data_IF_451122622052
#
_entry.id   IF_451122622052
#
_cell.length_a   1.000
_cell.length_b   1.000
_cell.length_c   1.000
_cell.angle_alpha   90.00
_cell.angle_beta   90.00
_cell.angle_gamma   90.00
#
_symmetry.space_group_name_H-M   'P 1'
#
loop_
_entity.id
_entity.type
_entity.pdbx_description
1 polymer ?
#
# COMPACT_ATOMS: atom_id res chain seq x y z
N UNK A 1 29.42 -14.96 12.04
CA UNK A 1 28.63 -15.35 12.89
C UNK A 1 27.23 -15.62 12.46
N UNK A 2 26.78 -17.17 13.13
CA UNK A 2 25.59 -17.45 12.52
C UNK A 2 24.92 -17.48 14.26
N UNK A 3 24.16 -16.34 14.03
CA UNK A 3 23.12 -16.28 15.23
C UNK A 3 22.11 -17.88 15.15
N UNK A 4 22.28 -18.87 15.87
CA UNK A 4 20.89 -19.47 15.56
C UNK A 4 19.67 -19.27 15.95
N UNK A 5 19.10 -18.96 15.21
CA UNK A 5 17.57 -18.42 15.27
C UNK A 5 16.76 -19.73 15.63
N UNK A 6 15.96 -19.82 16.48
CA UNK A 6 15.10 -21.17 17.78
C UNK A 6 13.64 -20.89 16.77
N UNK A 7 13.86 -21.98 15.94
CA UNK A 7 12.72 -22.02 15.06
C UNK A 7 11.59 -21.66 15.70
N UNK A 8 10.75 -21.26 16.89
CA UNK A 8 9.70 -21.28 17.70
C UNK A 8 9.78 -19.41 17.77
N UNK A 9 11.11 -18.83 17.71
CA UNK A 9 11.11 -17.60 17.52
C UNK A 9 10.59 -17.05 16.09
N UNK A 10 11.08 -17.81 15.15
CA UNK A 10 11.19 -17.10 14.05
C UNK A 10 9.31 -17.41 14.02
N UNK A 11 8.81 -18.54 14.09
CA UNK A 11 7.54 -18.68 14.09
C UNK A 11 6.78 -17.65 14.31
N UNK A 12 7.31 -16.92 15.61
CA UNK A 12 6.38 -16.34 16.42
C UNK A 12 6.69 -14.30 15.96
N UNK A 13 7.76 -14.77 15.48
CA UNK A 13 8.00 -13.18 14.70
C UNK A 13 7.25 -13.23 13.15
N UNK A 14 7.39 -14.06 12.45
CA UNK A 14 6.67 -13.99 10.94
C UNK A 14 4.84 -13.90 11.38
N UNK A 15 4.52 -14.82 12.73
CA UNK A 15 3.13 -14.82 12.88
C UNK A 15 2.46 -13.77 13.88
N UNK A 16 3.67 -12.38 14.16
CA UNK A 16 3.41 -11.41 14.44
C UNK A 16 3.15 -10.10 14.03
N UNK A 17 3.28 -10.09 12.30
CA UNK A 17 3.00 -9.12 11.46
C UNK A 17 1.59 -8.96 11.18
N UNK A 18 1.14 -7.70 11.63
CA UNK A 18 -0.43 -7.41 11.07
C UNK A 18 -0.15 -6.31 10.25
N UNK A 19 -1.15 -6.17 9.83
CA UNK A 19 -1.80 -4.56 8.86
C UNK A 19 -1.97 -3.40 9.51
N UNK A 20 -0.46 -2.75 9.84
CA UNK A 20 -1.77 -1.71 11.29
C UNK A 20 -1.72 -0.50 10.19
N UNK A 21 -2.59 0.16 10.18
CA UNK A 21 -3.70 1.46 9.73
C UNK A 21 -4.07 2.32 10.37
N UNK A 22 -3.06 2.98 11.80
CA UNK A 22 -3.04 3.83 12.64
C UNK A 22 -1.74 4.27 12.77
N UNK A 23 -1.16 4.96 12.69
CA UNK A 23 0.59 5.32 12.82
C UNK A 23 0.87 6.47 14.09
N UNK A 24 1.54 6.76 14.45
CA UNK A 24 1.74 7.48 15.56
C UNK A 24 3.11 8.72 13.93
N UNK A 25 3.01 9.88 14.85
CA UNK A 25 3.86 10.74 14.07
C UNK A 25 5.04 10.57 14.56
N UNK A 26 5.59 9.59 15.49
CA UNK A 26 7.17 9.47 15.48
C UNK A 26 8.05 8.84 13.97
N UNK A 27 8.37 9.92 13.71
CA UNK A 27 9.47 9.33 12.62
C UNK A 27 10.03 7.88 12.87
N UNK A 28 10.68 7.41 11.66
CA UNK A 28 11.77 6.11 11.58
C UNK A 28 13.03 6.55 11.37
N UNK A 29 14.23 6.44 12.37
CA UNK A 29 15.25 6.33 11.71
C UNK A 29 15.78 5.81 10.68
N UNK A 30 16.66 6.83 9.87
CA UNK A 30 16.70 6.52 8.29
C UNK A 30 17.79 5.44 8.39
N UNK A 31 18.63 5.31 9.64
CA UNK A 31 19.66 4.10 9.56
C UNK A 31 19.08 2.81 9.56
N UNK A 32 17.76 2.89 10.22
CA UNK A 32 16.58 1.28 10.52
C UNK A 32 16.18 1.61 9.02
N UNK A 33 15.27 2.17 8.32
CA UNK A 33 15.14 2.18 7.19
C UNK A 33 16.16 1.56 5.88
N UNK A 34 17.81 1.99 6.07
CA UNK A 34 18.45 1.76 5.50
C UNK A 34 18.78 0.19 5.49
N UNK A 35 19.15 0.08 7.32
CA UNK A 35 19.23 -1.55 7.48
C UNK A 35 17.97 -2.43 7.02
N UNK A 36 16.54 -2.37 6.83
CA UNK A 36 15.74 -3.30 6.41
C UNK A 36 15.48 -3.09 4.71
N UNK A 37 16.15 -1.99 4.49
CA UNK A 37 15.83 -2.25 3.00
C UNK A 37 17.17 -3.24 2.78
N UNK A 38 18.79 -2.90 3.00
CA UNK A 38 19.30 -3.96 3.11
C UNK A 38 19.27 -5.54 2.98
N UNK A 39 18.53 -5.47 4.00
CA UNK A 39 18.34 -6.69 4.17
C UNK A 39 16.90 -7.42 3.59
N UNK A 40 16.35 -6.69 2.87
CA UNK A 40 14.90 -6.63 2.03
C UNK A 40 15.28 -7.26 0.78
N UNK A 41 16.94 -6.65 0.31
CA UNK A 41 17.85 -6.92 -1.07
C UNK A 41 17.75 -8.38 -1.06
N UNK A 42 18.14 -9.15 0.10
CA UNK A 42 18.35 -10.59 0.20
C UNK A 42 17.43 -11.20 -0.40
N UNK A 43 16.37 -10.92 -0.67
CA UNK A 43 15.03 -11.73 -1.13
C UNK A 43 15.40 -12.30 -2.44
N UNK A 44 15.44 -14.10 -2.75
CA UNK A 44 15.72 -14.31 -3.92
C UNK A 44 14.70 -14.11 -5.11
N UNK A 45 15.16 -13.76 -6.56
CA UNK A 45 14.41 -13.37 -7.75
C UNK A 45 15.20 -14.00 -8.71
N UNK A 46 14.02 -14.68 -9.62
CA UNK A 46 14.30 -15.67 -10.88
C UNK A 46 15.32 -15.12 -11.49
N UNK A 47 16.56 -15.55 -11.67
CA UNK A 47 18.00 -15.04 -12.36
C UNK A 47 18.54 -14.14 -11.67
N UNK A 48 18.54 -13.98 -10.17
CA UNK A 48 18.88 -13.04 -9.75
C UNK A 48 18.88 -11.79 -10.07
N UNK A 49 17.60 -11.45 -11.17
CA UNK A 49 17.20 -10.34 -11.48
C UNK A 49 16.80 -8.66 -10.53
N UNK A 50 16.24 -9.38 -9.77
CA UNK A 50 16.59 -8.27 -8.43
C UNK A 50 15.23 -6.54 -9.53
N UNK A 51 14.01 -7.05 -9.91
CA UNK A 51 13.90 -6.06 -10.82
C UNK A 51 12.75 -5.17 -9.99
N UNK A 52 12.70 -5.29 -8.36
CA UNK A 52 12.07 -4.50 -7.84
C UNK A 52 12.97 -3.16 -7.54
N UNK A 53 12.03 -1.46 -7.55
CA UNK A 53 12.86 -0.79 -7.14
C UNK A 53 11.67 -0.12 -6.36
N UNK A 54 12.25 0.71 -5.05
CA UNK A 54 12.01 1.64 -3.32
C UNK A 54 12.18 3.00 -3.47
N UNK A 55 10.89 3.22 -3.32
CA UNK A 55 10.90 4.95 -3.36
C UNK A 55 10.25 5.07 -2.01
N UNK A 56 11.50 5.74 -1.13
CA UNK A 56 10.85 6.40 0.12
C UNK A 56 10.32 7.97 0.14
N UNK A 57 8.94 8.10 0.38
CA UNK A 57 8.75 9.78 0.43
C UNK A 57 8.39 9.84 2.21
N UNK A 58 8.97 11.01 2.65
CA UNK A 58 9.02 11.43 4.19
C UNK A 58 8.99 12.77 3.94
N UNK A 59 8.63 13.46 5.38
CA UNK A 59 7.89 15.02 5.74
C UNK A 59 7.58 15.52 4.12
N UNK A 60 7.58 16.51 3.97
CA UNK A 60 7.21 17.13 3.02
C UNK A 60 6.44 16.59 1.65
N UNK A 61 7.48 16.06 1.05
CA UNK A 61 7.62 15.08 -0.06
C UNK A 61 6.43 14.04 0.09
N UNK A 62 5.79 14.01 0.92
CA UNK A 62 4.82 12.54 1.60
C UNK A 62 4.01 12.79 1.64
N UNK A 63 4.11 14.33 2.43
CA UNK A 63 2.52 15.03 2.40
C UNK A 63 2.09 15.52 1.73
N UNK A 64 3.02 16.32 0.28
CA UNK A 64 2.43 16.58 -0.59
C UNK A 64 1.57 15.42 -1.69
N UNK A 65 2.63 14.25 -1.31
CA UNK A 65 2.29 12.96 -2.15
C UNK A 65 1.04 12.65 -1.06
N UNK A 66 0.69 12.57 0.02
CA UNK A 66 -0.57 12.64 0.59
C UNK A 66 -2.08 13.22 0.22
N UNK A 67 -1.89 14.76 0.38
CA UNK A 67 -2.36 15.27 -0.20
C UNK A 67 -3.25 15.24 -1.51
N UNK A 68 -2.32 15.49 -2.22
CA UNK A 68 -3.17 14.70 -3.75
C UNK A 68 -4.13 13.95 -4.13
N UNK A 69 -3.29 12.49 -3.19
CA UNK A 69 -4.23 11.63 -3.45
C UNK A 69 -5.51 11.81 -2.79
N UNK A 70 -5.52 12.80 -1.80
CA UNK A 70 -7.10 13.12 -1.11
C UNK A 70 -7.99 13.98 -2.15
N UNK A 71 -6.97 15.12 -2.63
CA UNK A 71 -7.53 16.13 -3.59
C UNK A 71 -8.44 15.03 -5.34
N UNK A 72 -7.59 14.00 -5.50
CA UNK A 72 -7.66 12.97 -6.21
C UNK A 72 -9.29 12.57 -6.12
N UNK A 73 -9.32 11.88 -4.64
CA UNK A 73 -10.31 11.09 -4.21
C UNK A 73 -11.55 11.86 -3.81
N UNK A 74 -11.14 13.29 -3.35
CA UNK A 74 -12.55 14.02 -3.40
C UNK A 74 -12.78 14.51 -4.52
N UNK A 75 -12.53 14.77 -5.72
CA UNK A 75 -12.86 15.09 -7.10
C UNK A 75 -13.76 13.30 -7.57
N UNK A 76 -12.98 12.63 -7.36
CA UNK A 76 -13.51 11.29 -8.26
C UNK A 76 -15.07 10.53 -7.24
N UNK A 77 -14.24 10.75 -5.89
CA UNK A 77 -16.11 10.84 -4.92
C UNK A 77 -17.22 11.02 -5.44
N UNK A 78 -17.10 12.48 -5.82
CA UNK A 78 -17.85 13.45 -6.35
C UNK A 78 -18.85 12.50 -7.76
N UNK A 79 -18.21 12.12 -8.48
CA UNK A 79 -18.90 11.32 -9.70
C UNK A 79 -19.47 9.83 -9.19
N UNK A 80 -19.17 9.31 -8.00
CA UNK A 80 -20.13 8.25 -6.87
C UNK A 80 -21.08 8.46 -6.63
N UNK A 81 -21.39 10.00 -6.15
CA UNK A 81 -22.73 10.35 -5.06
C UNK A 81 -23.95 10.15 -6.66
N UNK A 82 -24.81 10.12 -6.53
CA UNK A 82 -26.29 10.34 -7.16
C UNK A 82 -26.11 11.71 -8.22
N UNK A 83 -26.48 11.36 -9.06
CA UNK A 83 -26.13 12.90 -10.42
C UNK A 83 -25.58 12.72 -11.52
N UNK A 84 -25.18 13.68 -12.52
CA UNK A 84 -24.86 13.81 -13.31
C UNK A 84 -24.04 14.67 -13.64
N UNK A 85 -23.63 15.85 -13.01
CA UNK A 85 -22.84 16.93 -12.68
C UNK A 85 -21.42 16.54 -12.35
N UNK A 86 -21.49 15.53 -11.22
CA UNK A 86 -19.96 14.94 -10.57
C UNK A 86 -19.57 14.09 -11.80
N UNK A 87 -20.23 13.08 -12.65
CA UNK A 87 -19.94 12.34 -13.84
C UNK A 87 -19.23 13.04 -15.24
N UNK A 88 -19.94 14.46 -15.36
CA UNK A 88 -19.28 15.10 -16.50
C UNK A 88 -18.35 15.83 -15.94
N UNK A 89 -18.34 16.38 -14.67
CA UNK A 89 -16.84 17.29 -14.50
C UNK A 89 -15.60 16.09 -14.32
N UNK A 90 -16.16 14.98 -14.06
CA UNK A 90 -14.66 13.71 -14.24
C UNK A 90 -14.78 13.45 -15.50
N UNK A 91 -15.97 13.41 -16.41
CA UNK A 91 -15.63 12.95 -17.90
C UNK A 91 -14.61 13.94 -18.03
N UNK A 92 -14.55 15.09 -18.19
CA UNK A 92 -14.05 16.51 -18.62
C UNK A 92 -12.58 16.63 -18.42
N UNK A 93 -12.57 16.60 -16.90
CA UNK A 93 -11.16 17.05 -16.22
C UNK A 93 -10.62 15.85 -16.44
N UNK A 94 -11.04 14.84 -16.34
CA UNK A 94 -10.09 13.33 -15.62
C UNK A 94 -9.21 13.15 -14.50
N UNK A 95 -9.62 14.58 -13.86
CA UNK A 95 -8.89 14.81 -12.44
C UNK A 95 -9.41 13.72 -11.75
N UNK A 96 -9.09 12.67 -11.02
CA UNK A 96 -9.48 11.84 -10.00
C UNK A 96 -9.40 10.42 -10.78
N UNK A 97 -9.37 10.34 -11.98
CA UNK A 97 -9.06 8.96 -12.52
C UNK A 97 -7.87 8.11 -12.17
N UNK A 98 -7.98 6.76 -11.72
CA UNK A 98 -6.89 6.52 -11.75
C UNK A 98 -6.11 6.36 -12.95
N UNK A 99 -4.67 7.13 -12.49
CA UNK A 99 -3.19 7.15 -13.58
C UNK A 99 -2.69 5.85 -12.94
N UNK A 100 -1.82 5.41 -13.74
CA UNK A 100 -0.76 3.93 -13.52
C UNK A 100 -0.33 4.45 -14.90
N UNK A 101 1.16 4.13 -14.68
CA UNK A 101 1.80 4.04 -15.96
C UNK A 101 1.79 2.36 -16.31
N UNK A 102 2.01 1.69 -15.62
CA UNK A 102 1.08 0.13 -15.83
C UNK A 102 -0.51 -0.33 -15.81
N UNK A 103 -0.70 -0.81 -16.81
CA UNK A 103 -2.03 -1.66 -16.57
C UNK A 103 -2.56 -2.71 -15.37
N UNK A 104 -2.50 -2.18 -14.14
CA UNK A 104 -2.43 -2.61 -12.84
C UNK A 104 -3.67 -3.81 -12.25
N UNK A 105 -4.65 -2.66 -12.88
CA UNK A 105 -6.04 -3.99 -12.66
C UNK A 105 -5.80 -5.34 -13.01
N UNK A 106 -6.26 -6.04 -12.70
CA UNK A 106 -6.61 -7.17 -12.90
C UNK A 106 -7.74 -7.87 -11.68
N UNK A 107 -8.41 -8.48 -12.10
CA UNK A 107 -10.16 -9.37 -11.07
C UNK A 107 -8.93 -10.07 -10.56
N UNK A 108 -9.56 -10.00 -9.21
CA UNK A 108 -8.79 -11.26 -8.07
C UNK A 108 -8.98 -12.45 -8.71
N UNK A 109 -8.09 -13.56 -8.26
CA UNK A 109 -8.45 -14.34 -8.16
C UNK A 109 -10.00 -15.01 -7.53
N UNK A 110 -11.00 -16.08 -8.25
CA UNK A 110 -12.24 -16.33 -7.92
C UNK A 110 -12.12 -17.06 -6.12
N UNK A 111 -11.20 -17.82 -6.17
CA UNK A 111 -10.69 -18.53 -4.83
C UNK A 111 -9.98 -17.21 -3.88
N UNK A 112 -9.58 -16.09 -4.06
CA UNK A 112 -8.98 -15.19 -2.94
C UNK A 112 -10.08 -14.63 -2.31
N UNK A 113 -11.13 -14.27 -3.61
CA UNK A 113 -12.18 -13.24 -3.38
C UNK A 113 -12.68 -13.21 -1.92
N UNK A 114 -13.24 -14.35 -1.63
CA UNK A 114 -14.34 -14.51 -0.10
C UNK A 114 -12.98 -14.03 1.02
N UNK A 115 -11.77 -14.42 0.59
CA UNK A 115 -10.98 -13.59 1.68
C UNK A 115 -11.00 -12.38 1.91
N UNK A 116 -10.87 -11.68 0.94
CA UNK A 116 -10.63 -10.13 0.69
C UNK A 116 -11.78 -9.82 0.74
N UNK A 117 -12.92 -10.06 0.96
CA UNK A 117 -13.90 -9.54 1.11
C UNK A 117 -14.16 -9.27 2.84
N UNK A 118 -14.02 -10.61 3.45
CA UNK A 118 -13.83 -10.71 4.78
C UNK A 118 -13.06 -9.49 5.08
N UNK A 119 -12.13 -9.59 5.29
CA UNK A 119 -10.45 -8.74 5.57
C UNK A 119 -10.76 -7.39 4.97
N UNK A 120 -11.64 -6.92 4.32
CA UNK A 120 -12.52 -5.91 4.19
C UNK A 120 -14.02 -5.59 4.71
N UNK A 121 -14.82 -6.45 5.37
CA UNK A 121 -15.80 -6.03 6.63
C UNK A 121 -15.22 -6.32 7.91
N UNK A 122 -13.81 -6.50 8.13
CA UNK A 122 -13.44 -7.34 8.96
C UNK A 122 -12.67 -5.77 9.73
N UNK A 123 -12.18 -4.65 8.74
CA UNK A 123 -11.31 -3.92 8.25
C UNK A 123 -12.66 -2.44 8.80
N UNK A 124 -13.17 -2.31 8.08
CA UNK A 124 -14.53 -1.10 7.83
C UNK A 124 -15.52 -1.50 9.02
N UNK A 125 -15.56 -2.82 9.58
CA UNK A 125 -17.07 -3.00 10.41
C UNK A 125 -16.61 -2.52 12.06
N UNK A 126 -15.31 -2.04 12.16
CA UNK A 126 -14.47 -1.64 13.92
C UNK A 126 -14.79 -0.02 13.41
N UNK A 127 -15.56 0.24 12.43
CA UNK A 127 -15.85 1.66 12.75
C UNK A 127 -17.29 2.23 12.70
#
# INVERSE_FOLDING_TARGET
MHKNIDPADWQQFVAGRRTTRDFLEKAVPQELIDLLLTDGMTAPSWSNTRPFMVGIASGERRDRISKEFLNRWQAASAALKPGIAGKLKLFITRYGLPKSDYKVFRPYPKDLKPRQQKVGADLYGFI
#
